data_IF_511078063209
#
_entry.id   IF_511078063209
#
_cell.length_a   1.000
_cell.length_b   1.000
_cell.length_c   1.000
_cell.angle_alpha   90.00
_cell.angle_beta   90.00
_cell.angle_gamma   90.00
#
_symmetry.space_group_name_H-M   'P 1'
#
loop_
_entity.id
_entity.type
_entity.pdbx_description
1 polymer ?
#
# COMPACT_ATOMS: atom_id res chain seq x y z
N UNK A 1 -12.74 -24.56 -19.61
CA UNK A 1 -12.90 -24.21 -18.29
C UNK A 1 -11.64 -22.94 -18.28
N UNK A 2 -12.08 -21.62 -17.84
CA UNK A 2 -11.04 -20.69 -18.14
C UNK A 2 -10.80 -20.01 -16.67
N UNK A 3 -9.36 -20.78 -15.77
CA UNK A 3 -8.93 -20.38 -14.72
C UNK A 3 -9.03 -18.57 -14.94
N UNK A 4 -9.60 -17.48 -14.49
CA UNK A 4 -9.87 -16.58 -13.91
C UNK A 4 -9.10 -16.06 -13.41
N UNK A 5 -7.27 -15.97 -13.95
CA UNK A 5 -6.51 -15.50 -12.83
C UNK A 5 -6.63 -14.15 -12.25
N UNK A 6 -6.83 -13.58 -11.33
CA UNK A 6 -6.73 -12.06 -10.66
C UNK A 6 -5.79 -11.32 -11.11
N UNK A 7 -6.62 -10.09 -11.27
CA UNK A 7 -5.49 -9.00 -11.43
C UNK A 7 -4.62 -8.38 -10.10
N UNK A 8 -3.06 -8.83 -10.40
CA UNK A 8 -1.78 -8.26 -9.39
C UNK A 8 -1.95 -6.70 -9.99
N UNK A 9 -2.03 -5.89 -8.96
CA UNK A 9 -1.75 -4.61 -9.24
C UNK A 9 0.36 -4.31 -8.82
N UNK A 10 0.93 -4.07 -9.61
CA UNK A 10 2.34 -3.70 -9.50
C UNK A 10 2.63 -2.75 -9.84
N UNK A 11 2.36 -1.37 -8.53
CA UNK A 11 2.24 -0.11 -8.91
C UNK A 11 3.66 0.42 -9.26
N UNK A 12 5.01 -0.62 -8.61
CA UNK A 12 5.90 0.01 -8.76
C UNK A 12 6.70 0.57 -9.85
N UNK A 13 6.42 -0.13 -11.38
CA UNK A 13 6.78 0.40 -12.38
C UNK A 13 5.73 2.08 -13.23
N UNK A 14 4.69 2.19 -12.09
CA UNK A 14 3.61 3.55 -12.70
C UNK A 14 4.29 4.46 -12.26
N UNK A 15 4.99 4.57 -10.95
CA UNK A 15 5.45 6.07 -10.52
C UNK A 15 6.89 6.57 -10.92
N UNK A 16 7.70 5.26 -11.51
CA UNK A 16 9.17 5.99 -11.90
C UNK A 16 9.11 7.09 -13.05
N UNK A 17 8.04 7.05 -13.79
CA UNK A 17 8.00 7.68 -15.09
C UNK A 17 7.42 8.81 -15.60
N UNK A 18 6.78 9.28 -14.27
CA UNK A 18 5.82 10.72 -14.29
C UNK A 18 5.45 11.33 -13.41
N UNK A 19 6.86 11.76 -12.39
CA UNK A 19 6.34 13.08 -11.50
C UNK A 19 7.73 14.11 -12.25
N UNK A 20 7.52 14.10 -13.19
CA UNK A 20 8.61 15.17 -14.01
C UNK A 20 7.57 16.53 -14.65
N UNK A 21 6.72 16.39 -14.82
CA UNK A 21 5.73 17.88 -15.21
C UNK A 21 4.04 17.86 -14.91
N UNK A 22 3.44 18.09 -13.64
CA UNK A 22 2.08 18.86 -13.70
C UNK A 22 2.02 19.41 -12.63
N UNK A 23 1.51 20.48 -12.41
CA UNK A 23 1.20 21.83 -11.62
C UNK A 23 -0.34 20.70 -11.15
N UNK A 24 -0.35 20.17 -10.02
CA UNK A 24 -1.43 19.77 -9.27
C UNK A 24 -2.79 21.33 -9.26
N UNK A 25 -3.97 20.78 -9.68
CA UNK A 25 -4.92 20.89 -9.80
C UNK A 25 -6.06 20.58 -9.10
N UNK A 26 -6.29 20.79 -7.49
CA UNK A 26 -7.29 19.63 -7.12
C UNK A 26 -8.14 18.84 -7.46
N UNK A 27 -8.72 18.96 -9.06
CA UNK A 27 -10.16 18.34 -9.38
C UNK A 27 -9.70 17.61 -10.76
N UNK A 28 -9.11 17.62 -11.15
CA UNK A 28 -9.24 16.98 -12.55
C UNK A 28 -7.62 16.19 -12.75
N UNK A 29 -7.99 15.29 -13.60
CA UNK A 29 -6.64 14.30 -14.39
C UNK A 29 -5.68 13.91 -13.50
N UNK A 30 -5.42 12.43 -13.23
CA UNK A 30 -4.72 11.62 -14.43
C UNK A 30 -5.36 10.11 -13.91
N UNK A 31 -6.49 9.69 -13.60
CA UNK A 31 -6.21 8.38 -13.04
C UNK A 31 -7.58 7.73 -13.17
N UNK A 32 -9.16 8.00 -13.62
CA UNK A 32 -9.77 7.47 -13.60
C UNK A 32 -10.04 6.23 -14.80
N UNK A 33 -9.48 7.09 -16.36
CA UNK A 33 -9.77 6.35 -17.34
C UNK A 33 -8.85 4.71 -18.05
N UNK A 34 -7.64 5.11 -17.27
CA UNK A 34 -7.22 4.01 -17.47
C UNK A 34 -7.23 2.46 -17.15
N UNK A 35 -7.17 3.01 -15.29
CA UNK A 35 -7.34 1.74 -14.65
C UNK A 35 -9.40 1.27 -15.12
N UNK A 36 -10.31 1.99 -15.07
CA UNK A 36 -11.82 1.34 -15.15
C UNK A 36 -11.15 0.65 -16.50
N UNK A 37 -10.68 0.70 -17.52
CA UNK A 37 -10.54 -0.24 -18.33
C UNK A 37 -9.70 -1.87 -18.26
N UNK A 38 -8.93 -1.99 -16.98
CA UNK A 38 -8.29 -2.33 -16.70
C UNK A 38 -9.31 -3.54 -15.54
N UNK A 39 -10.19 -2.89 -15.05
CA UNK A 39 -11.09 -3.56 -14.17
C UNK A 39 -12.25 -4.07 -14.96
N UNK A 40 -12.93 -3.75 -16.17
CA UNK A 40 -13.66 -3.88 -16.49
C UNK A 40 -14.11 -5.12 -17.33
N UNK A 41 -13.01 -5.71 -17.64
CA UNK A 41 -12.68 -6.83 -18.75
C UNK A 41 -12.39 -8.08 -17.70
N UNK A 42 -11.99 -7.82 -16.37
CA UNK A 42 -11.31 -9.40 -15.77
C UNK A 42 -11.32 -9.49 -13.86
N UNK A 43 -11.79 -8.63 -13.61
CA UNK A 43 -11.98 -8.86 -11.87
C UNK A 43 -13.06 -8.84 -10.88
N UNK A 44 -12.85 -10.02 -10.55
CA UNK A 44 -13.63 -10.09 -9.11
C UNK A 44 -13.02 -9.77 -7.71
N UNK A 45 -11.53 -9.72 -8.00
CA UNK A 45 -11.06 -9.55 -6.59
C UNK A 45 -9.59 -8.70 -6.84
N UNK A 46 -8.87 -8.07 -6.42
CA UNK A 46 -7.73 -7.00 -6.32
C UNK A 46 -6.78 -7.53 -5.64
N UNK A 47 -5.57 -7.82 -5.92
CA UNK A 47 -4.30 -8.06 -4.89
C UNK A 47 -3.77 -7.46 -5.48
N UNK A 48 -3.25 -6.28 -3.88
CA UNK A 48 -2.36 -5.13 -3.94
C UNK A 48 -0.74 -5.82 -3.07
N UNK A 49 -0.21 -6.02 -4.00
CA UNK A 49 1.24 -6.48 -3.39
C UNK A 49 2.91 -5.18 -3.84
N UNK A 50 1.76 -3.89 -4.15
CA UNK A 50 2.94 -3.21 -4.54
C UNK A 50 3.31 -2.32 -3.01
N UNK A 51 4.64 -1.68 -3.16
CA UNK A 51 5.10 -1.06 -2.24
C UNK A 51 6.52 -0.90 -2.30
N UNK A 52 7.04 0.10 -1.36
CA UNK A 52 8.42 0.58 -1.46
C UNK A 52 8.97 0.19 0.06
N UNK A 53 10.07 -1.01 -0.17
CA UNK A 53 10.55 -1.07 0.71
C UNK A 53 12.18 -0.73 0.96
N UNK A 54 12.17 0.34 0.12
CA UNK A 54 13.59 0.46 -0.26
C UNK A 54 14.45 -0.59 -0.57
N UNK A 55 15.80 0.08 -1.60
CA UNK A 55 17.05 -1.08 -1.82
C UNK A 55 17.95 0.01 -1.14
N UNK A 56 19.05 -1.14 -0.65
CA UNK A 56 19.01 -2.66 -0.40
C UNK A 56 18.20 -3.00 0.46
N UNK A 57 17.80 -1.63 1.77
CA UNK A 57 16.94 -2.29 2.52
C UNK A 57 16.46 -0.84 2.91
N UNK A 58 15.45 -1.05 4.04
CA UNK A 58 14.25 -0.40 4.54
C UNK A 58 15.24 1.22 4.66
N UNK A 59 15.74 1.27 5.40
CA UNK A 59 16.66 3.15 5.22
C UNK A 59 16.57 3.74 4.54
N UNK A 60 16.50 3.51 3.06
CA UNK A 60 16.70 4.01 2.07
C UNK A 60 15.24 5.07 2.16
N UNK A 61 13.78 4.66 2.88
CA UNK A 61 12.72 5.14 3.09
C UNK A 61 13.25 6.46 3.97
N UNK A 62 14.45 6.86 4.96
CA UNK A 62 14.13 7.38 5.78
C UNK A 62 15.37 8.67 4.90
N UNK A 63 15.65 8.46 4.13
CA UNK A 63 15.94 9.73 2.31
C UNK A 63 14.61 10.30 1.55
N UNK A 64 13.73 9.05 1.84
CA UNK A 64 13.02 9.19 0.34
C UNK A 64 11.85 9.20 0.95
N UNK A 65 11.29 10.04 1.78
CA UNK A 65 10.38 9.79 2.41
C UNK A 65 8.97 9.90 1.04
N UNK A 66 9.20 11.23 0.48
CA UNK A 66 7.94 11.37 -0.47
C UNK A 66 7.33 10.71 -1.63
N UNK A 67 8.47 9.69 -1.87
CA UNK A 67 8.55 8.15 -2.80
C UNK A 67 7.50 7.60 -1.93
N UNK A 68 7.79 6.83 -0.45
CA UNK A 68 7.30 5.99 -0.04
C UNK A 68 5.72 6.75 0.47
N UNK A 69 5.71 7.63 0.97
CA UNK A 69 4.39 8.25 1.16
C UNK A 69 3.73 7.93 -0.26
N UNK A 70 4.08 8.35 -1.33
CA UNK A 70 3.24 8.77 -2.85
C UNK A 70 2.75 7.22 -2.99
N UNK A 71 3.73 6.52 -3.04
CA UNK A 71 3.10 4.52 -3.38
C UNK A 71 2.58 4.03 -2.14
N UNK A 72 3.32 3.84 -0.67
CA UNK A 72 2.66 2.80 0.51
C UNK A 72 1.64 3.78 0.85
N UNK A 73 1.36 4.96 0.97
CA UNK A 73 -0.15 5.37 1.38
C UNK A 73 -0.64 5.66 0.60
N UNK A 74 -0.38 7.06 -0.38
CA UNK A 74 -1.25 7.24 -1.48
C UNK A 74 -1.61 6.62 -2.40
N UNK A 75 -1.03 5.89 -2.78
CA UNK A 75 -1.07 4.80 -3.92
C UNK A 75 -2.38 3.66 -3.07
N UNK A 76 -2.34 2.98 -2.03
CA UNK A 76 -2.92 2.23 -1.44
C UNK A 76 -4.31 2.81 -1.39
N UNK A 77 -4.34 3.64 -0.57
CA UNK A 77 -5.28 4.43 -0.41
C UNK A 77 -6.48 4.93 -1.56
N UNK A 78 -5.81 5.03 -3.12
CA UNK A 78 -6.23 5.75 -4.32
C UNK A 78 -7.09 4.43 -4.57
N UNK A 79 -5.82 3.35 -4.73
CA UNK A 79 -6.37 2.06 -5.11
C UNK A 79 -7.89 1.56 -4.43
N UNK A 80 -7.92 1.70 -3.14
CA UNK A 80 -8.77 1.10 -2.06
C UNK A 80 -10.00 1.79 -2.18
N UNK A 81 -9.77 3.03 -2.51
CA UNK A 81 -11.02 3.97 -2.79
C UNK A 81 -11.56 3.69 -3.76
N UNK A 82 -10.82 3.43 -4.91
CA UNK A 82 -11.41 3.25 -6.48
C UNK A 82 -11.89 1.60 -6.39
N UNK A 83 -11.24 0.89 -5.93
CA UNK A 83 -12.35 -0.38 -5.79
C UNK A 83 -13.29 -0.55 -5.01
N UNK A 84 -13.34 0.08 -4.19
CA UNK A 84 -14.76 0.32 -3.14
C UNK A 84 -16.00 0.99 -3.88
N UNK A 85 -15.79 2.02 -5.17
CA UNK A 85 -16.43 2.26 -5.78
C UNK A 85 -17.26 1.27 -6.59
N UNK A 86 -16.70 0.55 -6.93
CA UNK A 86 -16.72 -0.36 -7.81
C UNK A 86 -17.35 -2.02 -7.06
N UNK A 87 -17.43 -2.02 -5.88
CA UNK A 87 -17.61 -3.09 -5.10
C UNK A 87 -16.51 -3.88 -5.42
N UNK A 88 -15.38 -3.98 -5.88
CA UNK A 88 -14.46 -5.00 -5.93
C UNK A 88 -13.91 -5.02 -4.09
N UNK A 89 -13.48 -6.18 -4.34
CA UNK A 89 -12.57 -6.80 -3.12
C UNK A 89 -11.02 -6.55 -3.37
N UNK A 90 -10.64 -6.05 -2.32
CA UNK A 90 -8.77 -5.92 -1.94
C UNK A 90 -8.41 -7.18 -1.01
N UNK A 91 -7.61 -7.85 -1.36
CA UNK A 91 -6.59 -8.36 -0.30
C UNK A 91 -5.15 -7.30 -0.26
N UNK A 92 -4.63 -6.25 0.40
CA UNK A 92 -3.29 -5.89 0.72
C UNK A 92 -2.58 -6.36 1.31
N UNK A 93 -1.39 -6.61 0.39
CA UNK A 93 -0.03 -7.07 1.73
C UNK A 93 0.53 -6.25 2.30
N UNK A 94 0.37 -6.12 3.86
CA UNK A 94 1.21 -5.45 4.68
C UNK A 94 1.99 -5.64 5.10
N UNK A 95 2.38 -5.45 6.68
CA UNK A 95 3.52 -5.80 7.27
C UNK A 95 3.43 -6.25 8.89
N UNK A 96 3.70 -7.00 9.41
CA UNK A 96 3.42 -7.29 10.67
C UNK A 96 5.07 -6.75 11.37
N UNK A 97 5.77 -6.16 11.25
CA UNK A 97 7.24 -4.86 11.48
C UNK A 97 6.35 -3.67 11.77
N UNK A 98 5.65 -3.72 12.32
CA UNK A 98 4.56 -2.53 13.33
C UNK A 98 4.73 -2.96 14.56
N UNK A 99 4.98 -3.70 15.29
CA UNK A 99 5.48 -4.57 16.52
C UNK A 99 6.28 -4.77 16.98
N UNK A 100 6.97 -4.19 18.42
CA UNK A 100 7.88 -4.98 18.67
C UNK A 100 7.57 -5.36 20.34
N UNK A 101 8.08 -6.09 20.65
CA UNK A 101 8.44 -6.66 22.17
C UNK A 101 8.47 -5.70 23.24
N UNK A 102 6.93 -6.41 23.99
CA UNK A 102 7.16 -4.79 25.50
C UNK A 102 6.73 -6.32 26.31
N UNK A 103 6.45 -5.68 27.68
CA UNK A 103 5.81 -5.72 28.94
C UNK A 103 4.86 -6.83 28.76
N UNK A 104 4.24 -6.73 28.00
CA UNK A 104 3.25 -7.59 28.00
C UNK A 104 3.60 -8.45 26.82
N UNK A 105 3.84 -8.38 25.95
CA UNK A 105 4.18 -9.17 24.58
C UNK A 105 5.94 -9.26 24.78
N UNK A 106 5.73 -10.34 25.46
CA UNK A 106 7.54 -11.39 25.75
C UNK A 106 8.12 -11.70 24.69
N UNK A 107 9.26 -11.77 24.52
CA UNK A 107 9.92 -12.93 23.76
C UNK A 107 9.47 -14.51 24.57
N UNK A 108 8.71 -15.17 23.25
CA UNK A 108 8.07 -16.27 23.82
C UNK A 108 7.08 -16.25 24.86
N UNK A 109 6.49 -14.93 24.56
CA UNK A 109 5.23 -14.53 25.41
C UNK A 109 3.59 -14.70 24.17
N UNK A 110 2.87 -14.14 24.66
CA UNK A 110 1.89 -14.00 23.44
C UNK A 110 1.87 -13.03 22.66
N UNK A 111 1.55 -13.51 21.02
CA UNK A 111 1.89 -12.64 20.45
C UNK A 111 0.79 -11.56 20.13
N UNK A 112 0.97 -10.40 19.48
CA UNK A 112 0.32 -9.54 18.83
C UNK A 112 -0.70 -10.01 18.31
N UNK A 113 -2.19 -9.12 18.31
CA UNK A 113 -3.57 -9.60 17.79
C UNK A 113 -3.72 -8.41 16.75
N UNK A 114 -4.88 -8.66 15.94
CA UNK A 114 -5.46 -7.92 14.75
C UNK A 114 -5.34 -6.28 15.36
N UNK A 115 -6.61 -6.67 16.82
CA UNK A 115 -7.17 -5.18 17.53
C UNK A 115 -5.69 -4.57 18.23
N UNK A 116 -4.41 -5.31 18.59
CA UNK A 116 -3.21 -4.13 19.29
C UNK A 116 -2.95 -2.96 18.43
N UNK A 117 -2.42 -1.58 19.06
CA UNK A 117 -2.45 -0.86 18.72
C UNK A 117 -0.47 -1.15 18.27
N UNK A 118 -0.39 -0.76 16.97
CA UNK A 118 0.83 -0.56 16.08
C UNK A 118 1.92 -0.03 17.70
N UNK A 119 3.37 -0.91 17.92
CA UNK A 119 4.08 -0.11 19.01
C UNK A 119 5.53 -0.28 18.48
N UNK A 120 6.02 -0.22 17.15
CA UNK A 120 7.19 0.02 16.60
C UNK A 120 7.26 1.41 15.66
N UNK A 121 8.34 2.33 16.36
CA UNK A 121 8.18 3.46 14.97
C UNK A 121 9.69 3.72 14.36
N UNK A 122 10.52 2.25 14.87
CA UNK A 122 11.65 2.32 14.26
C UNK A 122 12.50 2.75 13.26
N UNK A 123 11.44 2.84 12.22
CA UNK A 123 11.19 2.92 10.56
C UNK A 123 9.96 4.01 10.17
N UNK A 124 10.43 5.05 9.20
CA UNK A 124 9.82 5.82 8.39
C UNK A 124 8.78 4.62 7.66
N UNK A 125 9.40 3.69 7.26
CA UNK A 125 9.05 2.66 6.17
C UNK A 125 7.80 1.87 7.26
N UNK A 126 8.17 1.50 8.66
CA UNK A 126 7.04 1.09 9.86
C UNK A 126 5.85 2.01 9.79
N UNK A 127 6.09 3.01 10.20
CA UNK A 127 5.35 4.08 10.56
C UNK A 127 4.29 4.34 8.91
N UNK A 128 4.81 4.38 7.67
CA UNK A 128 3.82 5.08 7.18
C UNK A 128 3.27 3.47 6.64
N UNK A 129 3.49 1.90 7.08
CA UNK A 129 2.63 0.95 6.99
C UNK A 129 1.40 0.93 8.05
N UNK A 130 1.94 1.34 9.33
CA UNK A 130 1.22 1.33 10.66
C UNK A 130 -0.56 2.61 10.36
N UNK A 131 0.53 3.48 9.76
CA UNK A 131 -0.80 5.06 9.20
C UNK A 131 -1.64 4.55 8.18
N UNK A 132 -1.35 3.61 7.45
CA UNK A 132 -2.23 2.75 6.64
C UNK A 132 -3.10 1.91 7.04
N UNK A 133 -2.40 0.80 7.94
CA UNK A 133 -4.00 0.13 8.24
C UNK A 133 -4.58 0.63 9.17
N UNK A 134 -4.59 1.85 10.24
CA UNK A 134 -5.00 2.60 10.90
C UNK A 134 -6.30 3.14 9.98
N UNK A 135 -6.02 3.76 8.63
CA UNK A 135 -6.93 4.67 7.82
C UNK A 135 -8.11 3.18 7.08
#
# INVERSE_FOLDING_TARGET
MVERVGLVVCLGDYFRHKVTSTTMEPRACMTKLRWRKTFDDVNQHILNAAGITGRPNVDWCETHKREVIQTNVLGTLTLVELAKSMEIHVTNFATGCVYSYDDDHPIGGPGFTEADVPNFQGSYYSHTKALVEDL
#
